data_IF_088623073426
#
_entry.id   IF_088623073426
#
_cell.length_a   1.000
_cell.length_b   1.000
_cell.length_c   1.000
_cell.angle_alpha   90.00
_cell.angle_beta   90.00
_cell.angle_gamma   90.00
#
_symmetry.space_group_name_H-M   'P 1'
#
loop_
_entity.id
_entity.type
_entity.pdbx_description
1 polymer ?
#
# COMPACT_ATOMS: atom_id res chain seq x y z
N UNK A 1 -15.92 42.93 6.02
CA UNK A 1 -15.79 42.28 4.42
C UNK A 1 -15.04 40.46 4.25
N UNK A 2 -15.99 39.98 4.72
CA UNK A 2 -15.78 38.40 4.47
C UNK A 2 -15.69 37.94 3.20
N UNK A 3 -15.17 37.84 2.93
CA UNK A 3 -14.35 36.64 1.50
C UNK A 3 -14.77 35.47 2.04
N UNK A 4 -15.61 34.73 1.43
CA UNK A 4 -16.05 33.62 1.16
C UNK A 4 -14.95 32.71 0.45
N UNK A 5 -14.06 32.13 1.01
CA UNK A 5 -13.22 31.12 0.43
C UNK A 5 -14.29 29.94 -0.06
N UNK A 6 -15.07 30.05 -1.29
CA UNK A 6 -15.68 28.89 -1.01
C UNK A 6 -14.84 27.74 -2.41
N UNK A 7 -14.18 26.59 -1.68
CA UNK A 7 -14.55 25.27 -3.04
C UNK A 7 -13.74 25.31 -3.83
N UNK A 8 -12.80 24.49 -3.77
CA UNK A 8 -11.69 23.63 -4.58
C UNK A 8 -11.12 22.67 -4.41
N UNK A 9 -12.31 21.64 -4.05
CA UNK A 9 -11.95 20.52 -3.83
C UNK A 9 -12.90 19.39 -4.30
N UNK A 10 -12.57 19.11 -5.80
CA UNK A 10 -13.59 18.53 -6.40
C UNK A 10 -13.72 17.28 -6.09
N UNK A 11 -14.19 16.99 -4.65
CA UNK A 11 -14.46 15.66 -4.09
C UNK A 11 -15.52 15.83 -3.99
N UNK A 12 -16.96 14.99 -4.69
CA UNK A 12 -18.04 15.13 -4.21
C UNK A 12 -18.29 14.30 -2.42
N UNK A 13 -17.58 13.61 -2.13
CA UNK A 13 -17.24 12.88 -0.93
C UNK A 13 -16.14 13.41 0.47
N UNK A 14 -15.67 14.39 -0.04
CA UNK A 14 -14.79 14.49 0.84
C UNK A 14 -15.55 15.67 2.25
N UNK A 15 -15.81 15.45 3.30
CA UNK A 15 -16.46 15.81 4.51
C UNK A 15 -15.04 16.81 4.96
N UNK A 16 -14.24 17.84 4.31
CA UNK A 16 -13.54 18.74 5.02
C UNK A 16 -12.39 18.89 5.48
N UNK A 17 -11.40 17.66 5.21
CA UNK A 17 -10.26 17.34 5.75
C UNK A 17 -9.18 16.97 4.43
N UNK A 18 -8.40 17.87 4.57
CA UNK A 18 -7.66 17.92 3.09
C UNK A 18 -6.80 16.66 3.46
N UNK A 19 -7.07 15.67 1.83
CA UNK A 19 -6.09 14.37 1.44
C UNK A 19 -4.98 14.32 2.36
N UNK A 20 -3.90 15.16 2.04
CA UNK A 20 -2.77 15.34 2.36
C UNK A 20 -2.25 15.56 4.16
N UNK A 21 -3.88 15.43 4.81
CA UNK A 21 -3.16 15.25 6.21
C UNK A 21 -3.23 14.11 6.35
N UNK A 22 -3.59 13.01 5.53
CA UNK A 22 -3.68 11.82 5.78
C UNK A 22 -2.13 11.06 5.60
N UNK A 23 -1.35 11.71 4.87
CA UNK A 23 0.02 11.42 4.60
C UNK A 23 0.97 11.85 5.36
N UNK A 24 1.55 10.71 5.99
CA UNK A 24 2.59 10.44 6.93
C UNK A 24 3.91 11.82 6.50
N UNK A 25 3.85 11.68 4.99
CA UNK A 25 5.09 12.43 4.91
C UNK A 25 4.42 14.27 5.03
N UNK A 26 3.51 14.62 4.97
CA UNK A 26 3.08 16.14 5.51
C UNK A 26 2.35 16.05 6.73
N UNK A 27 2.43 15.15 7.76
CA UNK A 27 1.81 15.43 9.23
C UNK A 27 2.39 16.82 9.42
N UNK A 28 3.72 16.71 9.20
CA UNK A 28 4.55 18.40 10.24
C UNK A 28 4.03 19.37 9.35
N UNK A 29 3.17 19.60 8.21
CA UNK A 29 2.88 20.70 7.46
C UNK A 29 1.27 21.35 8.39
N UNK A 30 1.03 23.03 8.44
CA UNK A 30 0.35 23.32 8.82
C UNK A 30 -1.03 23.39 7.72
N UNK A 31 -2.51 24.12 8.47
CA UNK A 31 -3.76 24.02 7.49
C UNK A 31 -3.02 24.99 6.54
N UNK A 32 -2.50 25.85 6.38
CA UNK A 32 -2.61 26.42 5.29
C UNK A 32 -1.28 25.77 4.44
N UNK A 33 -0.42 25.04 4.65
CA UNK A 33 0.21 24.86 3.59
C UNK A 33 -0.50 23.11 3.30
N UNK A 34 -1.14 22.74 3.73
CA UNK A 34 -2.20 21.48 3.58
C UNK A 34 -3.19 22.09 2.46
N UNK A 35 -3.88 23.39 2.78
CA UNK A 35 -4.38 24.15 2.07
C UNK A 35 -3.43 24.18 0.36
N UNK A 36 -2.78 24.85 0.69
CA UNK A 36 -1.68 25.26 -0.72
C UNK A 36 -1.66 23.71 -2.08
N UNK A 37 -1.31 22.84 -0.95
CA UNK A 37 -1.21 21.02 -1.57
C UNK A 37 -2.75 20.44 -1.95
N UNK A 38 -3.68 20.88 -1.19
CA UNK A 38 -5.03 20.66 -1.78
C UNK A 38 -5.32 21.20 -2.89
N UNK A 39 -5.00 22.15 -3.18
CA UNK A 39 -4.98 23.51 -4.39
C UNK A 39 -4.50 22.65 -5.89
N UNK A 40 -2.88 22.12 -5.66
CA UNK A 40 -2.59 22.04 -6.92
C UNK A 40 -2.24 20.40 -6.98
N UNK A 41 -2.91 19.52 -6.08
CA UNK A 41 -2.92 18.05 -6.21
C UNK A 41 -4.24 17.71 -7.64
N UNK A 42 -3.65 16.89 -8.30
CA UNK A 42 -4.72 16.29 -9.42
C UNK A 42 -5.65 14.74 -8.78
N UNK A 43 -6.29 14.79 -8.91
CA UNK A 43 -7.64 13.84 -8.03
C UNK A 43 -8.01 12.75 -9.11
N UNK A 44 -7.44 11.52 -9.19
CA UNK A 44 -7.89 10.19 -9.76
C UNK A 44 -9.16 9.31 -8.92
N UNK A 45 -9.52 8.93 -9.71
CA UNK A 45 -10.45 7.46 -9.42
C UNK A 45 -10.07 6.61 -9.96
N UNK A 46 -10.00 5.52 -9.36
CA UNK A 46 -9.87 4.15 -10.04
C UNK A 46 -10.82 3.02 -9.51
N UNK A 47 -11.38 2.21 -10.06
CA UNK A 47 -12.51 0.90 -10.16
C UNK A 47 -11.31 0.36 -9.45
N UNK A 48 -12.00 -1.41 -9.07
CA UNK A 48 -11.56 -1.62 -8.62
C UNK A 48 -11.25 -2.85 -10.24
N UNK A 49 -9.82 -3.46 -9.93
CA UNK A 49 -8.87 -3.90 -11.39
C UNK A 49 -8.50 -2.66 -12.18
N UNK A 50 -8.43 -1.81 -12.01
CA UNK A 50 -8.27 -0.54 -12.91
C UNK A 50 -6.73 -0.70 -12.82
N UNK A 51 -5.83 -0.25 -13.67
CA UNK A 51 -4.21 0.14 -13.81
C UNK A 51 -4.43 1.51 -13.29
N UNK A 52 -3.53 1.99 -12.53
CA UNK A 52 -2.91 3.36 -12.70
C UNK A 52 -1.97 3.70 -13.23
N UNK A 53 -0.80 2.72 -13.08
CA UNK A 53 0.52 2.89 -14.04
C UNK A 53 1.02 1.35 -14.76
N UNK A 54 1.75 1.30 -15.78
CA UNK A 54 2.21 0.41 -16.46
C UNK A 54 3.48 0.70 -15.99
N UNK A 55 4.26 -0.75 -15.61
CA UNK A 55 6.17 -0.59 -16.14
C UNK A 55 6.07 0.07 -17.16
N UNK A 56 7.17 0.85 -17.11
CA UNK A 56 8.21 1.84 -18.58
C UNK A 56 7.10 2.82 -18.62
N UNK A 57 5.94 3.14 -17.83
CA UNK A 57 5.50 4.65 -18.21
C UNK A 57 6.00 5.57 -17.60
N UNK A 58 6.53 6.69 -18.36
CA UNK A 58 7.12 8.11 -18.32
C UNK A 58 6.13 8.95 -17.02
N UNK A 59 6.56 8.98 -15.49
CA UNK A 59 5.76 9.82 -14.66
C UNK A 59 7.01 10.90 -13.95
N UNK A 60 6.18 11.72 -13.76
CA UNK A 60 7.16 12.84 -12.90
C UNK A 60 6.22 13.18 -11.65
N UNK A 61 5.82 12.13 -11.68
CA UNK A 61 4.37 12.77 -10.04
C UNK A 61 4.42 11.30 -8.86
N UNK A 62 3.99 12.37 -7.44
CA UNK A 62 4.02 11.57 -6.61
C UNK A 62 2.30 11.06 -6.79
N UNK A 63 2.44 10.05 -6.40
CA UNK A 63 0.67 9.41 -6.15
C UNK A 63 0.43 9.15 -5.04
N UNK A 64 -0.63 9.39 -4.00
CA UNK A 64 -0.77 9.35 -2.77
C UNK A 64 -2.49 9.06 -2.65
N UNK A 65 -2.37 7.66 -1.90
CA UNK A 65 -3.54 6.65 -1.73
C UNK A 65 -4.53 8.25 -0.52
N UNK A 66 -5.82 8.34 -1.29
CA UNK A 66 -6.56 9.38 -0.46
C UNK A 66 -7.26 8.38 0.18
N UNK A 67 -7.71 7.26 -0.21
CA UNK A 67 -8.93 6.57 -0.39
C UNK A 67 -8.75 4.69 -1.05
N UNK A 68 -8.82 3.81 -0.48
CA UNK A 68 -8.38 2.71 -1.11
C UNK A 68 -7.38 1.55 -1.07
N UNK A 69 -7.11 0.36 -1.69
CA UNK A 69 -5.89 0.11 -1.81
C UNK A 69 -5.21 -0.10 -3.26
N UNK A 70 -3.82 -0.53 -3.46
CA UNK A 70 -3.46 -0.45 -4.69
C UNK A 70 -2.44 -1.53 -4.31
N UNK A 71 -2.45 -3.03 -5.20
CA UNK A 71 -0.90 -3.28 -5.75
C UNK A 71 -0.13 -2.93 -6.27
N UNK A 72 1.41 -3.43 -5.70
CA UNK A 72 2.31 -3.09 -6.27
C UNK A 72 2.85 -4.00 -6.91
N UNK A 73 3.17 -4.23 -7.96
CA UNK A 73 3.74 -5.42 -8.62
C UNK A 73 4.80 -5.71 -9.96
N UNK A 74 5.19 -7.03 -10.33
CA UNK A 74 5.53 -7.00 -11.78
C UNK A 74 5.55 -8.25 -12.32
N UNK A 75 5.81 -8.71 -13.68
CA UNK A 75 5.47 -9.66 -14.27
C UNK A 75 6.88 -10.57 -14.04
N UNK A 76 6.82 -11.85 -13.79
CA UNK A 76 8.30 -12.67 -13.92
C UNK A 76 8.41 -12.70 -15.56
N UNK A 77 9.88 -13.21 -16.04
CA UNK A 77 9.96 -13.79 -17.32
C UNK A 77 8.52 -14.40 -17.92
N UNK A 78 8.39 -15.53 -16.93
CA UNK A 78 7.40 -16.50 -17.72
C UNK A 78 5.81 -15.98 -17.28
N UNK A 79 5.82 -14.32 -17.14
CA UNK A 79 4.25 -14.17 -17.01
C UNK A 79 3.41 -13.80 -16.23
N UNK A 80 4.25 -14.36 -14.59
CA UNK A 80 3.59 -14.79 -13.80
C UNK A 80 3.77 -13.45 -12.64
N UNK A 81 2.27 -12.46 -12.32
CA UNK A 81 2.62 -11.68 -11.44
C UNK A 81 3.08 -11.89 -10.12
N UNK A 82 3.78 -11.13 -9.57
CA UNK A 82 4.52 -10.66 -8.11
C UNK A 82 4.57 -9.88 -7.66
N UNK A 83 3.32 -10.17 -6.38
CA UNK A 83 3.08 -8.57 -6.02
C UNK A 83 4.21 -8.27 -4.95
N UNK A 84 4.83 -7.24 -4.91
CA UNK A 84 5.92 -6.61 -3.90
C UNK A 84 5.44 -6.02 -2.67
N UNK A 85 4.22 -5.15 -2.89
CA UNK A 85 3.82 -4.37 -1.35
C UNK A 85 2.69 -3.73 -1.68
N UNK A 86 1.68 -3.69 -0.91
CA UNK A 86 0.39 -3.26 -1.11
C UNK A 86 0.49 -1.71 -0.70
N UNK A 87 -0.06 -0.76 -1.16
CA UNK A 87 -0.25 0.76 -0.49
C UNK A 87 -2.18 1.05 -0.22
N UNK A 88 -2.18 1.52 0.89
CA UNK A 88 -3.17 1.88 1.66
C UNK A 88 -3.36 3.30 2.09
N UNK A 89 -4.58 3.96 2.53
CA UNK A 89 -5.30 5.11 3.03
C UNK A 89 -3.84 6.00 3.59
N UNK A 90 -3.10 6.64 2.63
CA UNK A 90 -2.15 7.67 3.41
C UNK A 90 -0.66 7.42 3.24
N UNK A 91 -0.60 6.09 2.55
CA UNK A 91 0.33 5.81 1.38
C UNK A 91 0.77 6.76 0.48
N UNK A 92 1.52 6.48 -0.42
CA UNK A 92 2.48 7.36 -1.47
C UNK A 92 3.29 6.31 -2.57
N UNK A 93 3.45 6.56 -3.76
CA UNK A 93 4.36 5.98 -4.99
C UNK A 93 4.99 6.96 -5.90
N UNK A 94 5.89 6.85 -6.20
CA UNK A 94 6.49 8.04 -7.35
C UNK A 94 7.69 8.51 -6.58
N UNK A 95 8.06 8.57 -5.30
CA UNK A 95 9.56 9.01 -4.68
C UNK A 95 10.79 9.11 -5.79
N UNK A 96 11.06 8.24 -6.65
CA UNK A 96 11.99 8.12 -7.08
C UNK A 96 11.65 8.63 -8.81
N UNK A 97 10.50 8.90 -8.94
CA UNK A 97 10.68 9.87 -10.50
C UNK A 97 10.60 11.10 -10.45
N UNK A 98 10.28 11.41 -8.14
CA UNK A 98 11.10 13.14 -8.11
C UNK A 98 11.99 13.55 -7.74
N UNK A 99 13.00 11.94 -7.65
CA UNK A 99 14.58 12.25 -7.24
C UNK A 99 15.23 12.58 -8.98
N UNK A 100 14.69 11.75 -9.71
CA UNK A 100 15.14 11.74 -10.81
C UNK A 100 13.87 11.43 -12.11
N UNK A 101 13.92 11.91 -12.83
CA UNK A 101 12.89 11.92 -14.35
C UNK A 101 13.18 10.53 -15.00
N UNK A 102 12.79 9.39 -14.38
CA UNK A 102 12.88 7.96 -14.94
C UNK A 102 11.32 7.46 -15.04
N UNK A 103 11.61 5.96 -15.82
CA UNK A 103 10.07 5.62 -16.05
C UNK A 103 9.87 4.80 -14.41
N UNK A 104 8.42 4.19 -14.63
CA UNK A 104 8.07 3.88 -13.48
C UNK A 104 8.74 2.08 -13.45
N UNK A 105 9.39 1.75 -12.84
CA UNK A 105 9.92 0.20 -12.14
C UNK A 105 8.70 -0.47 -12.30
N UNK A 106 7.24 -0.44 -12.06
CA UNK A 106 6.48 -1.33 -11.44
C UNK A 106 5.16 -1.11 -12.17
N UNK A 107 4.30 -1.76 -11.71
CA UNK A 107 3.09 -2.12 -12.38
C UNK A 107 1.94 -1.61 -11.07
N UNK A 108 0.82 -0.94 -11.22
CA UNK A 108 0.47 -0.52 -10.15
C UNK A 108 -1.07 -0.95 -10.54
N UNK A 109 -2.15 -1.54 -9.66
CA UNK A 109 -3.48 -1.74 -10.04
C UNK A 109 -4.31 -1.91 -8.45
N UNK A 110 -5.33 -0.83 -9.06
CA UNK A 110 -6.59 -0.80 -7.89
C UNK A 110 -7.15 -2.26 -7.44
N UNK A 111 -6.96 -2.43 -5.84
CA UNK A 111 -7.70 -3.87 -5.23
C UNK A 111 -9.08 -3.74 -4.86
N UNK A 112 -9.55 -2.36 -4.69
CA UNK A 112 -10.45 -1.84 -4.82
C UNK A 112 -10.73 -0.30 -5.27
N UNK A 113 -12.15 -0.02 -5.15
CA UNK A 113 -12.25 1.59 -5.62
C UNK A 113 -11.37 2.55 -4.79
N UNK A 114 -10.96 2.79 -5.67
CA UNK A 114 -9.35 3.63 -5.63
C UNK A 114 -9.87 5.47 -5.46
N UNK A 115 -9.18 6.05 -4.32
CA UNK A 115 -8.83 7.34 -4.79
C UNK A 115 -7.85 8.14 -4.79
N UNK A 116 -6.83 8.20 -5.73
CA UNK A 116 -5.40 8.97 -5.18
C UNK A 116 -5.76 10.27 -5.37
N UNK A 117 -4.38 11.28 -5.27
CA UNK A 117 -3.85 12.30 -5.44
C UNK A 117 -2.33 12.03 -5.49
N UNK A 118 -2.85 13.29 -7.06
CA UNK A 118 -1.65 13.39 -7.46
C UNK A 118 -0.50 14.71 -7.96
N UNK A 119 0.61 14.66 -7.60
CA UNK A 119 1.42 15.68 -7.29
C UNK A 119 2.81 15.92 -8.16
N UNK A 120 3.13 16.85 -8.90
CA UNK A 120 3.98 17.10 -10.24
C UNK A 120 4.96 17.08 -9.34
N UNK A 121 6.00 16.72 -9.63
CA UNK A 121 7.21 17.02 -9.35
C UNK A 121 7.96 18.20 -8.76
N UNK A 122 7.43 19.15 -10.03
CA UNK A 122 7.68 20.81 -9.84
C UNK A 122 7.12 21.06 -8.45
N UNK A 123 5.87 20.64 -8.65
CA UNK A 123 4.54 21.29 -6.96
C UNK A 123 5.20 21.14 -5.76
N UNK A 124 5.62 19.78 -5.76
CA UNK A 124 6.35 18.71 -5.19
C UNK A 124 8.23 19.44 -4.59
N UNK A 125 8.71 19.79 -5.09
CA UNK A 125 10.06 20.22 -5.30
C UNK A 125 9.73 21.98 -3.81
N UNK A 126 8.72 22.30 -4.67
CA UNK A 126 8.39 23.74 -4.16
C UNK A 126 7.72 23.95 -2.44
N UNK A 127 7.24 22.28 -2.14
CA UNK A 127 7.00 22.22 -1.00
C UNK A 127 8.02 21.78 -0.01
N UNK A 128 9.05 20.88 -0.76
CA UNK A 128 10.04 20.78 -0.17
C UNK A 128 11.40 21.34 0.65
N UNK A 129 11.52 22.27 -0.81
CA UNK A 129 12.11 23.49 -0.29
C UNK A 129 11.85 24.37 0.91
N UNK A 130 10.36 24.62 1.15
CA UNK A 130 9.91 25.38 2.11
C UNK A 130 9.74 24.20 3.32
N UNK A 131 9.96 23.49 3.44
CA UNK A 131 9.15 22.38 4.85
C UNK A 131 10.23 21.35 4.79
N UNK A 132 11.92 21.33 4.44
CA UNK A 132 12.59 20.24 4.24
C UNK A 132 12.53 18.97 5.58
N UNK A 133 12.01 19.18 6.44
CA UNK A 133 11.70 18.08 7.10
C UNK A 133 10.76 16.86 6.47
N UNK A 134 9.76 17.50 5.70
CA UNK A 134 9.37 16.32 4.78
C UNK A 134 10.49 15.38 4.33
N UNK A 135 12.01 15.92 3.97
CA UNK A 135 12.57 15.00 3.55
C UNK A 135 13.22 13.73 3.99
N UNK A 136 13.04 13.98 5.70
CA UNK A 136 13.72 12.87 6.76
C UNK A 136 12.42 11.93 7.24
N UNK A 137 10.92 12.43 6.80
CA UNK A 137 9.69 11.19 6.69
C UNK A 137 9.99 10.62 5.67
N UNK A 138 9.91 10.99 4.68
CA UNK A 138 10.42 9.88 2.68
C UNK A 138 11.39 9.04 3.56
N UNK A 139 12.46 9.43 3.99
CA UNK A 139 13.61 8.37 4.57
C UNK A 139 13.13 7.22 5.24
N UNK A 140 12.21 7.85 6.19
CA UNK A 140 11.63 6.53 7.34
C UNK A 140 10.64 5.81 6.31
N UNK A 141 9.82 6.70 5.54
CA UNK A 141 8.68 5.27 4.38
C UNK A 141 9.96 5.29 3.53
N UNK A 142 10.82 4.92 3.40
CA UNK A 142 11.77 4.22 2.10
C UNK A 142 12.36 3.26 2.92
N UNK A 143 12.99 3.34 4.22
CA UNK A 143 13.58 2.69 5.08
C UNK A 143 12.30 1.65 5.54
N UNK A 144 11.45 1.56 5.42
CA UNK A 144 10.65 0.90 6.14
C UNK A 144 10.54 0.34 4.90
N UNK A 145 10.24 0.82 3.48
CA UNK A 145 10.11 -0.20 2.13
C UNK A 145 11.12 -1.11 1.95
N UNK A 146 12.41 -0.71 2.49
CA UNK A 146 13.48 -1.56 2.28
C UNK A 146 13.14 -2.58 3.14
N UNK A 147 12.96 -2.48 4.73
CA UNK A 147 12.82 -3.38 5.31
C UNK A 147 11.98 -4.71 4.78
N UNK A 148 10.98 -4.47 4.38
CA UNK A 148 9.53 -5.02 4.00
C UNK A 148 10.17 -6.18 2.24
N UNK A 149 11.36 -5.39 1.41
CA UNK A 149 12.09 -6.02 0.60
C UNK A 149 13.10 -6.81 0.72
N UNK A 150 13.73 -6.42 1.82
CA UNK A 150 14.51 -7.61 2.51
C UNK A 150 13.50 -8.70 3.46
N UNK A 151 12.33 -8.45 3.93
CA UNK A 151 11.47 -9.56 4.18
C UNK A 151 11.09 -10.48 3.06
N UNK A 152 10.40 -9.77 2.21
CA UNK A 152 10.34 -10.36 0.37
C UNK A 152 11.36 -11.51 -0.06
N UNK A 153 12.42 -10.87 -0.20
CA UNK A 153 13.99 -11.77 -0.21
C UNK A 153 13.83 -12.72 0.49
N UNK A 154 13.90 -12.70 1.72
CA UNK A 154 13.71 -13.55 2.84
C UNK A 154 12.75 -14.76 2.31
N UNK A 155 11.71 -14.52 2.00
CA UNK A 155 10.33 -15.44 1.88
C UNK A 155 10.06 -16.00 0.97
N UNK A 156 11.06 -15.08 -0.43
CA UNK A 156 10.52 -16.30 -1.92
C UNK A 156 12.14 -17.26 -2.16
N UNK A 157 13.02 -16.66 -0.74
CA UNK A 157 14.01 -17.81 -0.96
C UNK A 157 14.24 -19.25 0.34
N UNK A 158 13.32 -19.33 0.99
CA UNK A 158 12.95 -20.27 1.25
C UNK A 158 12.57 -21.24 0.98
N UNK A 159 12.34 -22.57 1.11
CA UNK A 159 11.71 -24.13 0.49
C UNK A 159 9.98 -23.85 0.90
N UNK A 160 10.07 -23.73 2.41
CA UNK A 160 8.88 -24.07 3.08
C UNK A 160 7.87 -23.01 2.91
N UNK A 161 6.95 -23.73 1.89
CA UNK A 161 5.27 -22.94 1.66
C UNK A 161 4.74 -22.53 2.50
N UNK A 162 4.46 -22.67 3.83
CA UNK A 162 3.82 -22.39 5.30
C UNK A 162 4.38 -21.02 5.64
N UNK A 163 6.20 -20.81 5.69
CA UNK A 163 6.50 -20.17 6.29
C UNK A 163 6.62 -18.81 5.16
N UNK A 164 6.03 -19.27 3.88
CA UNK A 164 5.91 -18.04 2.46
C UNK A 164 4.44 -17.91 3.11
N UNK A 165 3.54 -17.91 3.47
CA UNK A 165 2.22 -17.84 3.51
C UNK A 165 1.95 -16.87 4.91
N UNK A 166 2.70 -17.37 5.84
CA UNK A 166 2.90 -16.86 7.14
C UNK A 166 3.42 -15.88 6.92
N UNK A 167 4.63 -15.77 6.34
CA UNK A 167 5.10 -14.17 5.88
C UNK A 167 4.35 -13.28 5.26
N UNK A 168 3.61 -13.87 4.58
CA UNK A 168 2.34 -13.20 3.75
C UNK A 168 1.28 -12.36 4.78
N UNK A 169 0.85 -13.27 5.54
CA UNK A 169 -0.26 -13.47 6.64
C UNK A 169 0.16 -12.07 7.13
N UNK A 170 1.60 -12.46 8.03
CA UNK A 170 1.88 -11.35 9.13
C UNK A 170 2.12 -9.87 8.45
N UNK A 171 3.41 -9.73 7.15
CA UNK A 171 2.71 -8.72 6.51
C UNK A 171 1.36 -7.80 6.50
N UNK A 172 0.47 -8.46 6.12
CA UNK A 172 -0.62 -8.19 5.97
C UNK A 172 -1.71 -7.80 7.35
N UNK A 173 -1.38 -8.94 8.28
CA UNK A 173 -1.67 -8.38 9.74
C UNK A 173 -0.95 -7.26 10.06
N UNK A 174 -0.07 -6.76 9.86
CA UNK A 174 0.67 -5.50 10.18
C UNK A 174 -0.26 -4.46 9.42
N UNK A 175 -0.61 -4.25 8.48
CA UNK A 175 -0.88 -2.74 7.88
C UNK A 175 -2.21 -3.19 7.82
N UNK A 176 -2.95 -4.07 7.84
CA UNK A 176 -4.64 -4.83 8.01
C UNK A 176 -5.31 -5.49 8.93
N UNK A 177 -4.65 -5.78 9.99
CA UNK A 177 -4.93 -6.74 11.41
C UNK A 177 -5.56 -5.64 12.86
N UNK A 178 -6.34 -6.21 12.78
CA UNK A 178 -6.87 -5.23 14.33
C UNK A 178 -6.99 -6.37 15.68
N UNK A 179 -5.74 -6.30 16.14
CA UNK A 179 -5.58 -6.95 17.61
C UNK A 179 -6.69 -7.24 18.69
N UNK A 180 -7.03 -8.43 19.05
CA UNK A 180 -8.14 -8.39 19.90
C UNK A 180 -7.85 -9.63 21.04
N UNK A 181 -6.91 -9.07 21.70
CA UNK A 181 -6.32 -10.07 22.66
C UNK A 181 -5.36 -10.86 22.27
N UNK A 182 -5.24 -12.06 22.21
CA UNK A 182 -3.69 -12.52 21.86
C UNK A 182 -4.71 -13.05 20.51
N UNK A 183 -5.37 -12.40 19.94
CA UNK A 183 -5.94 -12.63 18.38
C UNK A 183 -5.75 -11.49 17.66
N UNK A 184 -5.87 -12.07 16.07
CA UNK A 184 -5.82 -10.91 14.62
C UNK A 184 -6.92 -11.18 14.13
N UNK A 185 -7.72 -9.90 13.88
CA UNK A 185 -8.61 -10.58 12.88
C UNK A 185 -8.12 -9.33 11.76
N UNK A 186 -7.32 -10.37 10.20
CA UNK A 186 -7.21 -9.68 9.26
C UNK A 186 -8.41 -9.83 8.64
N UNK A 187 -8.95 -8.15 7.99
CA UNK A 187 -9.64 -7.60 6.47
C UNK A 187 -8.57 -8.01 5.39
N UNK A 188 -8.73 -8.97 4.90
CA UNK A 188 -8.05 -9.73 3.45
C UNK A 188 -8.18 -8.57 2.24
N UNK A 189 -7.29 -7.90 2.27
CA UNK A 189 -7.39 -6.82 0.95
C UNK A 189 -7.09 -8.01 -0.42
N UNK A 190 -6.61 -9.02 -0.45
CA UNK A 190 -6.18 -9.76 -1.24
C UNK A 190 -7.36 -11.23 -1.32
N UNK A 191 -7.53 -11.52 -2.27
CA UNK A 191 -7.63 -13.12 -2.81
C UNK A 191 -6.97 -13.85 -3.05
N UNK A 192 -7.04 -15.49 -2.75
CA UNK A 192 -5.93 -16.59 -3.17
C UNK A 192 -5.11 -16.49 -4.04
N UNK A 193 -5.53 -15.69 -5.58
CA UNK A 193 -4.63 -15.87 -6.39
C UNK A 193 -3.39 -14.58 -6.20
N UNK A 194 -3.95 -13.41 -5.56
CA UNK A 194 -3.28 -12.24 -4.84
C UNK A 194 -2.47 -12.70 -3.84
N UNK A 195 -2.23 -13.78 -2.89
CA UNK A 195 -2.18 -13.85 -1.82
C UNK A 195 -0.68 -14.78 -2.39
N UNK A 196 -0.85 -15.92 -3.65
CA UNK A 196 -0.34 -16.53 -4.33
C UNK A 196 0.97 -15.58 -4.98
N UNK A 197 0.64 -14.71 -5.68
CA UNK A 197 1.06 -13.79 -6.00
C UNK A 197 2.26 -13.14 -5.48
N UNK A 198 1.86 -12.89 -4.07
CA UNK A 198 1.95 -12.44 -3.17
C UNK A 198 3.25 -13.69 -2.42
N UNK A 199 2.84 -14.41 -2.02
CA UNK A 199 3.91 -15.76 -1.42
C UNK A 199 4.66 -16.05 -2.59
N UNK A 200 4.71 -16.41 -3.61
CA UNK A 200 5.44 -16.70 -5.24
C UNK A 200 4.85 -18.62 -4.85
N UNK A 201 3.47 -18.53 -4.90
CA UNK A 201 3.02 -19.59 -4.93
C UNK A 201 1.49 -19.44 -5.67
N UNK A 202 1.00 -20.98 -6.05
CA UNK A 202 -0.19 -21.31 -6.95
C UNK A 202 -1.34 -21.19 -5.94
N UNK A 203 -2.36 -20.52 -6.76
CA UNK A 203 -3.87 -20.40 -5.99
C UNK A 203 -4.25 -21.40 -4.88
N UNK A 204 -4.10 -22.71 -5.87
CA UNK A 204 -4.51 -24.17 -5.41
C UNK A 204 -3.72 -24.37 -3.80
N UNK A 205 -2.32 -24.32 -4.36
CA UNK A 205 -1.23 -24.39 -3.14
C UNK A 205 -1.32 -23.35 -1.82
N UNK A 206 -1.96 -22.30 -2.28
CA UNK A 206 -2.40 -21.14 -1.16
C UNK A 206 -3.44 -22.03 -0.15
N UNK A 207 -4.67 -22.22 -0.97
CA UNK A 207 -6.06 -22.44 -0.40
C UNK A 207 -6.12 -23.81 0.32
N UNK A 208 -4.75 -25.16 0.26
CA UNK A 208 -4.47 -26.13 0.65
C UNK A 208 -3.81 -25.73 1.49
N UNK A 209 -3.06 -25.01 2.03
CA UNK A 209 -1.95 -24.74 3.31
C UNK A 209 -3.06 -23.67 4.21
N UNK A 210 -3.57 -23.05 4.12
CA UNK A 210 -4.77 -21.76 4.55
C UNK A 210 -5.53 -23.30 5.22
N UNK A 211 -6.34 -24.17 4.79
CA UNK A 211 -7.05 -25.31 5.33
C UNK A 211 -6.38 -25.71 6.58
N UNK A 212 -5.31 -26.14 6.01
CA UNK A 212 -4.19 -27.13 6.63
C UNK A 212 -4.22 -25.98 8.06
N UNK A 213 -3.44 -25.08 8.40
CA UNK A 213 -3.76 -24.17 9.34
C UNK A 213 -4.97 -24.31 10.26
N UNK A 214 -5.94 -24.00 8.90
CA UNK A 214 -7.00 -23.87 9.92
C UNK A 214 -7.85 -25.55 10.54
N UNK A 215 -7.44 -25.89 10.21
CA UNK A 215 -7.48 -27.75 10.65
C UNK A 215 -7.01 -27.90 12.06
N UNK A 216 -5.27 -27.22 12.17
CA UNK A 216 -4.55 -27.12 13.01
C UNK A 216 -4.71 -26.33 14.13
N UNK A 217 -5.97 -25.47 13.62
CA UNK A 217 -6.47 -24.35 14.51
C UNK A 217 -5.46 -23.15 14.83
N UNK A 218 -4.73 -22.78 14.26
CA UNK A 218 -3.58 -21.93 14.03
C UNK A 218 -4.62 -20.40 13.87
N UNK A 219 -5.13 -20.68 12.72
CA UNK A 219 -5.99 -19.59 11.68
C UNK A 219 -8.12 -20.13 12.10
N UNK A 220 -8.76 -19.21 11.61
CA UNK A 220 -10.18 -19.47 11.16
C UNK A 220 -10.61 -18.57 9.96
N UNK A 221 -10.87 -19.27 8.67
CA UNK A 221 -11.35 -18.23 7.68
C UNK A 221 -12.69 -18.30 7.77
N UNK A 222 -13.05 -16.83 7.74
CA UNK A 222 -14.01 -16.32 7.88
C UNK A 222 -14.55 -15.88 6.11
N UNK A 223 -15.01 -16.82 5.63
CA UNK A 223 -15.19 -16.77 3.87
C UNK A 223 -13.86 -16.73 3.34
N UNK A 224 -14.03 -15.47 2.36
CA UNK A 224 -12.64 -15.62 1.33
C UNK A 224 -12.00 -14.07 1.91
N UNK A 225 -12.58 -13.14 2.56
CA UNK A 225 -11.91 -12.05 2.93
C UNK A 225 -11.77 -11.71 4.19
N UNK A 226 -11.59 -12.59 5.14
CA UNK A 226 -11.22 -12.61 6.77
C UNK A 226 -10.84 -13.54 7.13
N UNK A 227 -9.65 -13.89 7.89
CA UNK A 227 -8.63 -14.61 8.49
C UNK A 227 -8.67 -14.22 10.26
N UNK A 228 -8.96 -15.23 11.11
CA UNK A 228 -8.60 -14.64 12.26
C UNK A 228 -7.35 -15.38 12.67
N UNK A 229 -5.94 -15.08 13.10
CA UNK A 229 -5.18 -15.16 13.56
C UNK A 229 -5.17 -15.91 14.86
N UNK A 230 -5.17 -17.04 15.42
CA UNK A 230 -5.71 -17.41 16.79
C UNK A 230 -4.16 -17.44 17.24
N UNK A 231 -3.26 -17.81 16.61
CA UNK A 231 -1.87 -17.57 17.21
C UNK A 231 -0.79 -17.07 16.57
N UNK A 232 -0.60 -15.53 16.87
CA UNK A 232 0.16 -14.96 16.50
C UNK A 232 1.90 -15.74 16.48
N UNK A 233 1.83 -15.52 17.77
CA UNK A 233 3.14 -16.13 18.53
C UNK A 233 4.07 -17.59 17.69
N UNK A 234 2.95 -18.67 17.37
CA UNK A 234 3.32 -19.40 16.10
C UNK A 234 3.57 -18.72 14.99
N UNK A 235 3.03 -18.27 14.65
CA UNK A 235 2.98 -17.56 13.03
C UNK A 235 4.88 -17.05 12.72
N UNK A 236 4.87 -16.01 14.16
CA UNK A 236 6.70 -15.50 14.36
C UNK A 236 7.37 -16.38 14.62
N UNK A 237 7.26 -17.60 15.14
CA UNK A 237 8.02 -18.46 14.83
C UNK A 237 8.55 -19.79 14.33
N UNK A 238 7.63 -19.41 12.32
CA UNK A 238 7.80 -19.68 11.45
C UNK A 238 8.38 -18.66 10.43
N UNK A 239 8.64 -17.65 10.26
CA UNK A 239 8.77 -16.80 9.63
C UNK A 239 10.89 -16.56 9.64
#
# INVERSE_FOLDING_TARGET
MEKNLINSCHCEKCTGKYCAKKVYIFSTLHENQLAEIASIVINRRYKKGQMIFFEGDVSDKLYIVNKGKIKIFKYTKEGKEQILYILTDGDFIGELSLLKRSKVEFNAEALEDTAICALTKENFDKIIEKNPEITFKILEVVHDRLINLESLVQRLSTKDVESRIVGVLLSLAKDFGREEGNTVILDLPLNREEIGSYAGLTRETVSRTLTSMQDEGVIELQGNKKIIIKDIEYLKSID
#
